data_IF_542593748501
#
_entry.id   IF_542593748501
#
_cell.length_a   1.000
_cell.length_b   1.000
_cell.length_c   1.000
_cell.angle_alpha   90.00
_cell.angle_beta   90.00
_cell.angle_gamma   90.00
#
_symmetry.space_group_name_H-M   'P 1'
#
loop_
_entity.id
_entity.type
_entity.pdbx_description
1 polymer ?
#
# COMPACT_ATOMS: atom_id res chain seq x y z
N UNK A 1 -14.93 10.92 0.92
CA UNK A 1 -13.99 11.91 0.04
C UNK A 1 -12.46 11.30 -0.07
N UNK A 2 -12.22 10.09 1.01
CA UNK A 2 -10.75 9.45 1.20
C UNK A 2 -9.95 9.39 -0.31
N UNK A 3 -10.43 9.29 -0.98
CA UNK A 3 -9.34 9.41 -2.29
C UNK A 3 -8.46 10.33 -3.10
N UNK A 4 -9.15 11.65 -2.59
CA UNK A 4 -9.11 12.98 -3.21
C UNK A 4 -7.16 13.28 -2.33
N UNK A 5 -7.53 12.99 -0.90
CA UNK A 5 -6.16 13.13 -0.29
C UNK A 5 -4.79 13.00 -0.53
N UNK A 6 -4.61 12.28 -1.55
CA UNK A 6 -3.40 11.70 -2.15
C UNK A 6 -3.10 12.17 -3.80
N UNK A 7 -4.16 13.07 -4.15
CA UNK A 7 -3.63 13.87 -5.30
C UNK A 7 -3.19 15.78 -5.08
N UNK A 8 -1.64 15.37 -4.67
CA UNK A 8 -1.49 16.69 -4.52
C UNK A 8 -1.20 17.58 -6.08
N UNK A 9 -1.37 18.67 -5.84
CA UNK A 9 -1.62 19.83 -6.64
C UNK A 9 -0.45 20.90 -6.08
N UNK A 10 0.39 20.60 -5.09
CA UNK A 10 1.51 21.33 -4.24
C UNK A 10 2.35 20.23 -3.67
N UNK A 11 3.63 20.82 -3.64
CA UNK A 11 4.88 20.23 -2.59
C UNK A 11 4.55 20.35 -1.28
N UNK A 12 4.59 18.60 -0.64
CA UNK A 12 4.68 18.18 0.81
C UNK A 12 5.96 19.03 1.67
N UNK A 13 5.82 19.91 2.36
CA UNK A 13 6.70 20.26 3.16
C UNK A 13 6.53 19.11 4.61
N UNK A 14 7.77 19.51 5.30
CA UNK A 14 7.86 18.14 6.79
C UNK A 14 6.39 18.93 7.15
N UNK A 15 5.82 20.14 7.42
CA UNK A 15 4.74 20.57 8.17
C UNK A 15 3.71 19.83 7.94
N UNK A 16 3.14 19.30 6.74
CA UNK A 16 2.18 18.61 6.13
C UNK A 16 2.19 17.18 6.88
N UNK A 17 3.35 16.71 7.28
CA UNK A 17 3.58 15.75 7.77
C UNK A 17 4.35 14.97 9.34
N UNK A 18 3.46 16.09 10.16
CA UNK A 18 4.20 15.87 11.44
C UNK A 18 4.33 14.80 12.40
N UNK A 19 3.55 13.72 12.27
CA UNK A 19 3.78 12.63 12.61
C UNK A 19 5.09 11.88 12.18
N UNK A 20 5.35 11.66 11.13
CA UNK A 20 6.76 11.60 10.51
C UNK A 20 7.49 12.21 10.93
N UNK A 21 7.68 13.80 10.88
CA UNK A 21 8.39 14.78 12.09
C UNK A 21 8.73 14.11 13.39
N UNK A 22 7.66 13.98 13.98
CA UNK A 22 8.12 13.29 15.29
C UNK A 22 8.80 12.12 15.43
N UNK A 23 8.50 11.01 14.67
CA UNK A 23 8.85 9.79 14.39
C UNK A 23 10.50 9.45 14.22
N UNK A 24 10.92 8.85 14.99
CA UNK A 24 12.63 8.14 14.29
C UNK A 24 12.14 7.24 13.06
N UNK A 25 12.98 7.32 12.22
CA UNK A 25 12.96 6.04 11.15
C UNK A 25 12.58 4.96 11.47
N UNK A 26 13.34 4.41 12.84
CA UNK A 26 13.06 3.01 13.10
C UNK A 26 11.50 3.00 13.72
N UNK A 27 11.10 3.71 14.23
CA UNK A 27 9.67 3.81 14.58
C UNK A 27 8.45 3.89 13.36
N UNK A 28 9.15 4.40 12.48
CA UNK A 28 8.22 4.61 10.89
C UNK A 28 8.35 2.84 10.54
N UNK A 29 9.72 2.61 10.40
CA UNK A 29 9.97 1.02 9.42
C UNK A 29 8.94 0.12 10.48
N UNK A 30 8.59 0.35 11.90
CA UNK A 30 8.58 -0.60 12.60
C UNK A 30 6.85 -0.67 12.48
N UNK A 31 6.07 0.61 12.21
CA UNK A 31 4.81 0.51 12.03
C UNK A 31 4.43 -0.07 10.61
N UNK A 32 5.13 0.30 9.55
CA UNK A 32 5.14 0.13 8.08
C UNK A 32 5.45 -2.15 8.05
N UNK A 33 6.39 -2.57 8.85
CA UNK A 33 6.28 -3.79 9.03
C UNK A 33 4.97 -4.61 9.60
N UNK A 34 4.64 -3.80 10.54
CA UNK A 34 3.03 -4.42 11.17
C UNK A 34 2.43 -4.29 10.32
N UNK A 35 1.90 -2.85 9.25
CA UNK A 35 1.39 -3.13 8.06
C UNK A 35 1.42 -3.79 7.25
N UNK A 36 2.63 -4.19 6.73
CA UNK A 36 2.94 -4.98 5.96
C UNK A 36 2.79 -6.56 6.19
N UNK A 37 3.02 -7.21 7.32
CA UNK A 37 2.72 -7.76 8.32
C UNK A 37 0.91 -8.14 8.23
N UNK A 38 0.25 -7.20 7.96
CA UNK A 38 -1.22 -7.46 8.40
C UNK A 38 -1.56 -7.42 6.90
N UNK A 39 -1.15 -6.72 6.16
CA UNK A 39 -1.50 -7.08 4.74
C UNK A 39 -1.36 -8.18 3.62
N UNK A 40 -0.05 -8.95 4.41
CA UNK A 40 0.28 -11.00 3.91
C UNK A 40 -0.73 -11.44 4.36
N UNK A 41 -1.14 -11.07 5.87
CA UNK A 41 -2.38 -11.85 6.48
C UNK A 41 -3.45 -11.72 5.77
N UNK A 42 -3.80 -10.96 5.57
CA UNK A 42 -4.79 -10.64 4.57
C UNK A 42 -5.22 -11.31 3.68
N UNK A 43 -3.82 -11.00 3.22
CA UNK A 43 -3.65 -11.69 1.55
C UNK A 43 -3.72 -13.54 1.11
N UNK A 44 -3.26 -13.88 2.41
CA UNK A 44 -3.13 -15.13 2.53
C UNK A 44 -4.41 -15.91 2.74
N UNK A 45 -5.48 -15.39 3.29
CA UNK A 45 -6.85 -15.24 3.33
C UNK A 45 -8.02 -14.99 1.94
N UNK A 46 -6.90 -14.65 1.15
CA UNK A 46 -7.66 -14.19 -0.31
C UNK A 46 -8.71 -12.61 -0.07
N UNK A 47 -7.91 -11.99 0.49
CA UNK A 47 -9.00 -11.05 1.01
C UNK A 47 -7.87 -9.67 0.73
N UNK A 48 -8.47 -8.79 -0.69
CA UNK A 48 -7.69 -7.64 -1.28
C UNK A 48 -7.84 -6.52 0.04
N UNK A 49 -6.42 -5.85 0.27
CA UNK A 49 -6.49 -4.66 1.20
C UNK A 49 -6.31 -3.44 0.70
N UNK A 50 -7.10 -2.43 0.77
CA UNK A 50 -6.97 -1.47 0.64
C UNK A 50 -6.71 -0.35 1.25
N UNK A 51 -5.64 1.08 1.09
CA UNK A 51 -4.29 1.55 1.98
C UNK A 51 -4.96 2.78 0.89
N UNK A 52 -5.79 3.21 0.24
CA UNK A 52 -6.02 4.69 0.00
C UNK A 52 -5.27 5.38 -1.34
N UNK A 53 -3.72 4.61 -1.78
CA UNK A 53 -3.23 4.93 -2.66
C UNK A 53 -3.20 3.88 -3.43
N UNK A 54 -3.75 2.84 -3.32
CA UNK A 54 -4.31 1.38 -4.09
C UNK A 54 -4.75 0.29 -2.86
N UNK A 55 -5.00 -0.64 -4.07
CA UNK A 55 -4.73 -2.15 -3.30
C UNK A 55 -4.06 -2.92 -3.62
N UNK A 56 -3.87 -3.88 -2.54
CA UNK A 56 -3.06 -5.29 -2.47
C UNK A 56 -4.03 -6.43 -2.64
N UNK A 57 -3.31 -7.27 -3.32
CA UNK A 57 -4.65 -8.52 -3.98
C UNK A 57 -3.71 -9.59 -4.79
N UNK A 58 -4.05 -10.78 -4.00
CA UNK A 58 -3.47 -11.79 -5.26
C UNK A 58 -4.60 -12.16 -6.36
N UNK A 59 -3.30 -11.93 -7.55
CA UNK A 59 -4.30 -12.14 -8.69
C UNK A 59 -4.24 -13.75 -9.45
N UNK A 60 -4.85 -14.55 -10.23
CA UNK A 60 -4.44 -15.82 -10.99
C UNK A 60 -3.15 -15.02 -11.82
N UNK A 61 -2.47 -16.39 -12.13
CA UNK A 61 -0.98 -16.25 -12.87
C UNK A 61 -0.69 -17.58 -13.20
N UNK A 62 0.40 -17.51 -14.47
CA UNK A 62 0.68 -18.83 -14.62
C UNK A 62 2.23 -18.96 -14.60
N UNK A 63 3.02 -20.06 -14.41
CA UNK A 63 4.28 -19.62 -14.20
C UNK A 63 4.55 -20.69 -15.06
N UNK A 64 5.97 -20.84 -15.97
CA UNK A 64 6.12 -21.74 -16.55
C UNK A 64 7.76 -22.39 -15.96
N UNK A 65 6.89 -23.81 -15.50
CA UNK A 65 8.16 -24.39 -15.06
C UNK A 65 8.95 -25.21 -16.09
N UNK A 66 9.88 -26.41 -15.78
CA UNK A 66 10.93 -27.13 -16.41
C UNK A 66 9.64 -27.93 -17.63
N UNK A 67 10.15 -28.53 -18.63
CA UNK A 67 9.27 -28.82 -19.63
C UNK A 67 8.53 -27.87 -20.08
N UNK A 68 8.34 -26.80 -20.46
CA UNK A 68 7.48 -26.31 -20.70
C UNK A 68 5.77 -26.26 -20.20
N UNK A 69 5.99 -27.04 -18.73
CA UNK A 69 4.81 -27.29 -17.90
C UNK A 69 4.32 -25.48 -17.60
N UNK A 70 2.63 -25.55 -17.65
CA UNK A 70 2.21 -24.56 -16.65
C UNK A 70 1.56 -24.54 -15.49
N UNK A 71 1.92 -23.97 -14.92
CA UNK A 71 1.22 -24.27 -12.91
C UNK A 71 0.16 -23.03 -13.25
N UNK A 72 -0.87 -23.15 -12.43
CA UNK A 72 -1.79 -21.90 -12.00
C UNK A 72 -0.92 -21.70 -10.46
N UNK A 73 -0.95 -20.42 -10.72
CA UNK A 73 -0.49 -19.60 -9.16
C UNK A 73 -0.78 -18.57 -9.30
N UNK A 74 -1.15 -17.81 -8.02
CA UNK A 74 -1.81 -16.51 -7.27
C UNK A 74 -0.34 -16.09 -6.99
N UNK A 75 0.00 -14.83 -7.53
CA UNK A 75 0.97 -13.40 -7.03
C UNK A 75 -0.20 -12.24 -6.59
N UNK A 76 0.98 -11.82 -5.51
CA UNK A 76 0.63 -10.80 -4.84
C UNK A 76 0.65 -9.59 -5.78
N UNK A 77 -0.27 -8.35 -5.94
CA UNK A 77 0.38 -7.74 -6.91
C UNK A 77 -0.43 -6.00 -6.33
N UNK A 78 0.09 -5.15 -6.36
CA UNK A 78 -0.42 -3.61 -5.83
C UNK A 78 -1.08 -3.09 -7.13
N UNK A 79 -2.24 -2.60 -7.34
CA UNK A 79 -2.68 -2.03 -8.16
C UNK A 79 -3.25 -0.92 -7.46
N UNK A 80 -2.16 0.27 -8.29
CA UNK A 80 -3.03 1.62 -7.87
C UNK A 80 -4.21 2.13 -8.03
N UNK A 81 -4.69 3.12 -7.35
CA UNK A 81 -6.34 3.35 -7.62
C UNK A 81 -6.49 4.41 -8.81
N UNK A 82 -7.64 3.91 -9.86
CA UNK A 82 -7.67 4.64 -10.78
C UNK A 82 -7.50 6.22 -11.34
N UNK A 83 -7.64 6.78 -9.64
CA UNK A 83 -7.81 8.38 -9.88
C UNK A 83 -6.16 8.81 -10.04
N UNK A 84 -5.11 8.11 -9.21
CA UNK A 84 -3.59 8.38 -8.99
C UNK A 84 -3.11 7.72 -10.05
N UNK A 85 -3.66 6.80 -10.41
CA UNK A 85 -3.33 6.95 -12.13
C UNK A 85 -3.02 7.81 -13.11
N UNK A 86 -4.55 8.10 -13.10
CA UNK A 86 -5.04 9.35 -14.09
C UNK A 86 -4.22 10.91 -13.96
N UNK A 87 -3.96 11.02 -12.52
CA UNK A 87 -3.14 12.39 -11.97
C UNK A 87 -2.02 11.77 -12.58
N UNK A 88 -1.21 11.49 -11.76
CA UNK A 88 0.12 10.91 -12.20
C UNK A 88 0.82 10.20 -13.36
N UNK A 89 -0.13 10.12 -14.34
CA UNK A 89 0.23 9.74 -15.46
C UNK A 89 0.56 8.41 -15.26
N UNK A 90 0.71 7.10 -14.35
CA UNK A 90 1.52 6.00 -14.27
C UNK A 90 0.72 5.19 -15.47
N UNK A 91 2.04 4.46 -15.90
CA UNK A 91 2.13 3.45 -16.42
C UNK A 91 1.68 1.82 -15.61
N UNK A 92 1.18 1.40 -15.81
CA UNK A 92 0.68 0.42 -14.58
C UNK A 92 -0.11 -1.06 -15.29
N UNK A 93 0.94 -2.20 -15.31
CA UNK A 93 0.13 -3.40 -16.45
C UNK A 93 -1.26 -3.21 -15.62
N UNK A 94 -1.87 -3.78 -16.64
CA UNK A 94 -3.38 -4.57 -16.74
C UNK A 94 -3.77 -5.36 -15.80
N UNK A 95 -4.26 -5.48 -14.48
CA UNK A 95 -4.33 -6.49 -13.62
C UNK A 95 -5.72 -6.18 -12.86
N UNK A 96 -5.95 -7.09 -13.62
CA UNK A 96 -7.62 -7.58 -13.38
C UNK A 96 -7.86 -8.36 -11.16
N UNK A 97 -8.64 -7.58 -10.82
CA UNK A 97 -8.28 -8.43 -9.44
C UNK A 97 -9.60 -8.96 -9.62
N UNK A 98 -10.52 -10.65 -8.94
CA UNK A 98 -11.38 -11.14 -9.63
C UNK A 98 -12.66 -10.78 -8.62
N UNK A 99 -13.97 -10.62 -9.17
CA UNK A 99 -15.28 -9.62 -8.98
C UNK A 99 -15.36 -10.21 -7.61
N UNK A 100 -15.29 -11.46 -7.49
CA UNK A 100 -15.29 -12.18 -6.06
C UNK A 100 -14.57 -11.71 -4.81
N UNK A 101 -13.56 -11.31 -5.10
CA UNK A 101 -12.71 -11.20 -4.07
C UNK A 101 -13.17 -10.21 -2.94
N UNK A 102 -13.10 -10.39 -1.48
CA UNK A 102 -13.20 -9.68 -0.67
C UNK A 102 -12.52 -8.57 -0.46
N UNK A 103 -12.73 -7.66 -0.18
CA UNK A 103 -11.85 -6.20 0.17
C UNK A 103 -12.49 -5.84 1.46
N UNK A 104 -10.89 -5.22 2.38
CA UNK A 104 -10.88 -4.62 3.36
C UNK A 104 -10.10 -3.70 3.49
N UNK A 105 -10.15 -3.03 4.24
CA UNK A 105 -9.64 -1.51 4.86
C UNK A 105 -7.97 -1.80 5.96
N UNK A 106 -7.51 -1.46 6.06
CA UNK A 106 -6.24 -1.39 6.96
C UNK A 106 -7.22 -1.51 8.67
N UNK A 107 -7.03 -2.31 9.29
CA UNK A 107 -7.41 -2.47 10.92
C UNK A 107 -6.18 -1.82 11.46
N UNK A 108 -6.34 -0.11 11.73
CA UNK A 108 -5.20 0.58 12.67
C UNK A 108 -5.16 -0.22 14.40
N UNK A 109 -6.22 -0.80 14.43
CA UNK A 109 -6.36 -1.36 15.86
C UNK A 109 -4.91 -3.04 16.04
N UNK A 110 -5.71 -3.45 15.02
CA UNK A 110 -4.41 -4.63 14.99
C UNK A 110 -3.29 -4.77 14.81
N UNK A 111 -3.22 -3.54 13.76
CA UNK A 111 -1.72 -3.03 13.26
C UNK A 111 -0.81 -2.87 14.42
N UNK A 112 -2.16 -1.86 15.51
CA UNK A 112 -0.94 -1.62 16.79
C UNK A 112 -0.44 -2.43 17.89
N UNK A 113 -1.68 -3.52 17.69
CA UNK A 113 -1.76 -4.51 19.07
C UNK A 113 -0.07 -4.94 18.75
N UNK A 114 0.70 -5.30 18.16
CA UNK A 114 1.85 -5.65 18.44
C UNK A 114 3.18 -4.77 18.58
N UNK A 115 3.19 -3.53 18.31
CA UNK A 115 3.88 -2.36 18.22
C UNK A 115 4.05 -1.53 19.06
N UNK A 116 3.34 -1.26 20.35
CA UNK A 116 3.64 -0.52 21.52
C UNK A 116 3.21 1.00 20.94
N UNK A 117 2.28 1.44 19.97
CA UNK A 117 1.74 2.64 19.14
C UNK A 117 0.38 2.56 19.72
N UNK A 118 -0.26 3.79 19.89
CA UNK A 118 -1.56 4.13 20.03
C UNK A 118 -2.08 3.87 18.36
N UNK A 119 -3.24 3.40 18.43
CA UNK A 119 -3.59 3.41 16.90
C UNK A 119 -3.89 4.37 16.21
N UNK A 120 -4.44 5.88 16.76
CA UNK A 120 -4.34 6.93 16.11
C UNK A 120 -2.67 7.61 15.78
N UNK A 121 -1.57 6.95 16.13
CA UNK A 121 -0.57 6.92 15.71
C UNK A 121 0.15 6.36 14.34
N UNK A 122 -0.54 5.11 14.71
CA UNK A 122 -0.32 4.32 13.69
C UNK A 122 -1.07 4.54 12.42
N UNK A 123 -2.19 5.08 12.48
CA UNK A 123 -3.27 5.66 11.63
C UNK A 123 -2.04 6.97 10.71
N UNK A 124 -2.61 7.69 11.43
CA UNK A 124 -1.32 8.83 11.20
C UNK A 124 0.00 9.00 9.91
N UNK A 125 1.14 8.54 11.02
CA UNK A 125 1.86 7.15 10.61
C UNK A 125 1.64 6.88 9.15
N UNK A 126 0.81 6.02 8.83
CA UNK A 126 0.48 5.51 7.48
C UNK A 126 -0.03 6.58 6.45
N UNK A 127 -0.72 6.70 7.01
CA UNK A 127 -1.35 8.17 5.50
C UNK A 127 0.07 9.06 4.98
N UNK A 128 0.28 9.64 6.06
CA UNK A 128 1.79 10.50 6.17
C UNK A 128 2.65 9.88 5.42
N UNK A 129 2.66 8.41 5.54
CA UNK A 129 4.05 8.06 4.60
C UNK A 129 2.96 7.76 3.43
N UNK A 130 1.86 7.53 3.45
CA UNK A 130 1.09 7.38 1.64
C UNK A 130 1.22 8.74 1.25
N UNK A 131 1.46 9.65 2.08
CA UNK A 131 1.15 11.14 1.34
C UNK A 131 2.65 11.26 0.98
N UNK A 132 3.80 10.99 1.76
CA UNK A 132 5.10 11.20 1.02
C UNK A 132 5.18 9.93 -0.46
N UNK A 133 5.01 9.09 0.04
CA UNK A 133 4.43 8.38 -1.40
C UNK A 133 3.98 9.33 -2.72
N UNK A 134 3.26 9.42 -2.84
CA UNK A 134 2.15 10.77 -3.32
C UNK A 134 3.10 11.35 -3.53
N UNK A 135 4.13 12.56 -2.89
CA UNK A 135 4.30 13.52 -2.92
C UNK A 135 6.09 13.12 -3.64
N UNK A 136 6.66 11.94 -3.75
CA UNK A 136 7.30 11.20 -4.96
C UNK A 136 6.98 10.83 -6.22
N UNK A 137 5.83 10.53 -6.56
CA UNK A 137 5.08 10.42 -7.32
C UNK A 137 4.86 11.90 -8.28
N UNK A 138 4.55 13.04 -7.59
CA UNK A 138 4.53 14.28 -8.32
C UNK A 138 5.44 14.37 -8.89
N UNK A 139 6.77 14.56 -7.94
CA UNK A 139 8.18 14.87 -8.43
C UNK A 139 9.15 13.75 -9.57
N UNK A 140 8.00 12.62 -10.38
CA UNK A 140 8.44 11.99 -10.75
C UNK A 140 9.47 11.07 -10.07
N UNK A 141 9.72 10.59 -9.34
CA UNK A 141 10.54 10.15 -8.48
C UNK A 141 10.53 8.64 -8.40
N UNK A 142 11.17 7.90 -8.92
CA UNK A 142 11.37 6.54 -8.48
C UNK A 142 11.03 5.72 -7.22
N UNK A 143 9.66 5.24 -6.58
CA UNK A 143 9.39 4.78 -5.78
C UNK A 143 9.10 3.28 -5.32
N UNK A 144 9.66 2.67 -4.40
CA UNK A 144 9.21 1.08 -3.86
C UNK A 144 8.32 0.54 -2.62
N UNK A 145 7.74 0.38 -2.74
CA UNK A 145 7.01 -0.72 -1.63
C UNK A 145 7.82 -2.05 -1.49
N UNK A 146 9.02 -1.95 -0.44
CA UNK A 146 9.45 -3.10 0.04
C UNK A 146 8.47 -3.72 0.91
N UNK A 147 8.18 -4.85 1.04
CA UNK A 147 7.63 -5.83 1.94
C UNK A 147 8.83 -6.67 2.36
N UNK A 148 9.70 -6.74 3.18
CA UNK A 148 10.12 -7.65 4.02
C UNK A 148 9.25 -8.55 4.97
#
# INVERSE_FOLDING_TARGET
>A
AKMIKYLLFKSLGPEDLPTLKELTTSEICKVWASASGYIRRQLLQKRAVEIGVGTFALVPARATVGEGKVLPVERPVFRPCRFLKKFYKLKCAKTKIPDETPFVQLDFEQIAAGIHFRPEIVERCIHETLLSFAGALRDNKEVEFSFK
#
